data_IF_771853499987
#
_entry.id   IF_771853499987
#
_cell.length_a   1.000
_cell.length_b   1.000
_cell.length_c   1.000
_cell.angle_alpha   90.00
_cell.angle_beta   90.00
_cell.angle_gamma   90.00
#
_symmetry.space_group_name_H-M   'P 1'
#
loop_
_entity.id
_entity.type
_entity.pdbx_description
1 polymer ?
#
# COMPACT_ATOMS: atom_id res chain seq x y z
N UNK A 1 -90.14 -12.18 12.99
CA UNK A 1 -88.10 -13.08 13.21
C UNK A 1 -87.30 -12.16 12.30
N UNK A 2 -86.47 -11.56 12.68
CA UNK A 2 -85.69 -10.63 12.09
C UNK A 2 -84.55 -10.43 12.18
N UNK A 3 -83.58 -11.31 11.21
CA UNK A 3 -82.34 -11.51 11.03
C UNK A 3 -81.55 -10.55 10.65
N UNK A 4 -80.69 -10.23 11.62
CA UNK A 4 -79.53 -8.57 11.72
C UNK A 4 -78.11 -9.51 11.05
N UNK A 5 -78.13 -8.84 9.91
CA UNK A 5 -76.56 -9.40 9.19
C UNK A 5 -75.72 -8.27 10.06
N UNK A 6 -74.58 -8.57 10.16
CA UNK A 6 -73.40 -7.95 10.79
C UNK A 6 -72.62 -7.92 9.20
N UNK A 7 -72.06 -6.36 9.44
CA UNK A 7 -71.15 -6.21 8.30
C UNK A 7 -69.54 -6.70 8.93
N UNK A 8 -68.70 -7.81 7.96
CA UNK A 8 -67.62 -8.15 7.97
C UNK A 8 -66.70 -6.67 7.31
N UNK A 9 -65.89 -5.66 8.57
CA UNK A 9 -64.73 -5.14 8.23
C UNK A 9 -63.66 -5.53 7.87
N UNK A 10 -63.32 -5.55 6.50
CA UNK A 10 -61.82 -5.90 5.86
C UNK A 10 -60.91 -4.92 6.56
N UNK A 11 -59.71 -5.14 7.44
CA UNK A 11 -59.12 -4.19 7.71
C UNK A 11 -57.78 -4.31 6.42
N UNK A 12 -57.49 -3.28 5.71
CA UNK A 12 -56.52 -3.82 4.61
C UNK A 12 -55.46 -3.29 4.88
N UNK A 13 -54.16 -3.85 5.41
CA UNK A 13 -52.92 -4.36 6.31
C UNK A 13 -51.87 -3.45 5.16
N UNK A 14 -52.16 -2.63 5.07
CA UNK A 14 -51.05 -1.92 4.02
C UNK A 14 -49.37 -1.85 4.80
N UNK A 15 -48.57 -2.51 3.99
CA UNK A 15 -47.31 -3.10 3.93
C UNK A 15 -46.40 -2.05 3.42
N UNK A 16 -46.14 -1.70 4.05
CA UNK A 16 -44.93 -0.27 4.22
C UNK A 16 -43.66 -0.63 3.84
N UNK A 17 -43.28 -1.20 2.48
CA UNK A 17 -41.90 -1.66 2.44
C UNK A 17 -40.66 -0.53 2.34
N UNK A 18 -40.09 -0.65 3.51
CA UNK A 18 -39.11 0.49 4.10
C UNK A 18 -37.82 -0.33 2.90
N UNK A 19 -37.37 0.86 1.82
CA UNK A 19 -36.53 1.18 0.81
C UNK A 19 -35.22 1.17 1.86
N UNK A 20 -34.33 0.29 2.50
CA UNK A 20 -33.24 0.41 2.96
C UNK A 20 -32.16 0.68 1.50
N UNK A 21 -31.64 1.92 1.41
CA UNK A 21 -30.67 2.30 0.43
C UNK A 21 -29.46 0.98 1.17
N UNK A 22 -29.41 0.57 -0.36
CA UNK A 22 -27.58 -0.16 -0.12
C UNK A 22 -26.78 0.78 -0.49
N UNK A 23 -26.09 1.10 0.15
CA UNK A 23 -25.19 2.10 0.21
C UNK A 23 -23.99 0.71 -0.94
N UNK A 24 -23.62 1.46 -2.48
CA UNK A 24 -23.08 0.55 -3.06
C UNK A 24 -21.34 1.36 -2.13
N UNK A 25 -20.54 0.55 -1.34
CA UNK A 25 -19.30 0.56 -1.24
C UNK A 25 -18.62 1.16 -2.18
N UNK A 26 -18.18 1.80 -2.71
CA UNK A 26 -16.91 2.07 -3.79
C UNK A 26 -16.20 1.21 -3.72
N UNK A 27 -16.21 0.37 -4.76
CA UNK A 27 -14.82 -1.01 -4.95
C UNK A 27 -13.81 -0.20 -4.36
N UNK A 28 -12.88 -1.28 -3.59
CA UNK A 28 -11.50 -0.91 -3.25
C UNK A 28 -10.63 -0.64 -4.35
N UNK A 29 -11.05 -0.82 -5.08
CA UNK A 29 -10.07 -0.63 -7.01
C UNK A 29 -10.09 1.04 -7.64
N UNK A 30 -11.87 1.44 -7.09
CA UNK A 30 -11.91 2.93 -7.34
C UNK A 30 -11.14 3.91 -6.19
N UNK A 31 -11.46 3.41 -4.96
CA UNK A 31 -10.76 4.11 -4.09
C UNK A 31 -9.06 3.93 -3.87
N UNK A 32 -8.41 3.13 -4.75
CA UNK A 32 -7.19 2.88 -4.65
C UNK A 32 -6.76 3.62 -6.14
N UNK A 33 -7.59 3.94 -7.55
CA UNK A 33 -7.21 4.61 -8.22
C UNK A 33 -7.69 6.00 -7.71
N UNK A 34 -8.49 6.59 -7.00
CA UNK A 34 -8.46 8.00 -6.12
C UNK A 34 -7.10 8.11 -5.77
N UNK A 35 -6.93 7.43 -4.76
CA UNK A 35 -5.90 7.57 -3.90
C UNK A 35 -4.60 8.00 -4.61
N UNK A 36 -4.38 6.98 -5.89
CA UNK A 36 -2.90 7.32 -6.45
C UNK A 36 -2.86 8.21 -7.65
N UNK A 37 -3.96 8.75 -7.97
CA UNK A 37 -4.33 9.59 -8.72
C UNK A 37 -4.17 11.22 -8.20
N UNK A 38 -4.77 11.09 -6.89
CA UNK A 38 -5.07 12.62 -6.15
C UNK A 38 -3.87 12.53 -5.53
N UNK A 39 -3.29 11.87 -4.98
CA UNK A 39 -1.61 12.00 -3.99
C UNK A 39 -0.33 12.14 -5.01
N UNK A 40 0.43 12.79 -4.67
CA UNK A 40 1.32 13.37 -5.12
C UNK A 40 2.50 13.24 -4.14
N UNK A 41 2.23 13.44 -3.14
CA UNK A 41 3.15 13.36 -1.47
C UNK A 41 2.30 12.39 -0.92
N UNK A 42 3.01 11.88 0.08
CA UNK A 42 2.25 11.58 1.19
C UNK A 42 3.59 11.51 2.29
N UNK A 43 3.04 11.23 3.68
CA UNK A 43 3.80 10.72 5.34
C UNK A 43 3.19 9.67 5.70
N UNK A 44 3.40 8.95 6.32
CA UNK A 44 3.07 7.69 7.02
C UNK A 44 4.38 7.44 8.28
N UNK A 45 3.79 6.96 9.37
CA UNK A 45 4.58 6.04 10.18
C UNK A 45 4.07 4.26 9.82
N UNK A 46 4.71 3.63 9.85
CA UNK A 46 4.37 2.01 9.54
C UNK A 46 5.16 1.33 10.64
N UNK A 47 4.09 0.02 10.50
CA UNK A 47 4.66 -0.81 11.35
C UNK A 47 4.78 -2.23 10.13
N UNK A 48 5.90 -2.87 10.03
CA UNK A 48 6.07 -4.45 9.03
C UNK A 48 5.69 -5.39 9.82
N UNK A 49 5.22 -6.74 9.32
CA UNK A 49 5.72 -8.11 9.91
C UNK A 49 5.94 -8.60 8.77
N UNK A 50 7.17 -9.87 8.92
CA UNK A 50 7.23 -10.48 7.84
C UNK A 50 6.77 -11.85 8.75
N UNK A 51 6.30 -12.36 7.28
CA UNK A 51 5.50 -13.99 7.87
C UNK A 51 6.51 -15.18 6.68
N UNK A 52 6.71 -16.37 7.73
CA UNK A 52 6.66 -17.12 6.89
C UNK A 52 5.68 -17.90 6.35
N UNK A 53 6.18 -19.12 5.23
CA UNK A 53 5.24 -20.10 4.45
C UNK A 53 3.52 -20.78 5.87
N UNK A 54 4.38 -21.02 6.35
CA UNK A 54 3.76 -21.43 8.18
C UNK A 54 2.60 -20.35 8.88
N UNK A 55 2.88 -19.15 8.12
CA UNK A 55 2.20 -17.75 8.65
C UNK A 55 2.82 -17.40 9.97
N UNK A 56 3.85 -18.05 10.53
CA UNK A 56 4.52 -17.65 11.63
C UNK A 56 5.41 -16.20 11.49
N UNK A 57 5.10 -15.25 12.36
CA UNK A 57 5.87 -14.09 12.38
C UNK A 57 7.25 -14.34 12.80
N UNK A 58 7.95 -14.17 11.71
CA UNK A 58 9.80 -14.39 11.49
C UNK A 58 10.50 -12.91 11.90
N UNK A 59 9.53 -11.98 11.49
CA UNK A 59 10.56 -10.56 11.88
C UNK A 59 9.57 -9.10 12.29
N UNK A 60 9.95 -8.58 12.79
CA UNK A 60 8.79 -7.24 12.87
C UNK A 60 10.04 -5.97 12.98
N UNK A 61 9.40 -4.99 12.47
CA UNK A 61 10.35 -3.79 12.31
C UNK A 61 8.90 -2.27 12.25
N UNK A 62 9.68 -1.28 12.30
CA UNK A 62 8.51 -0.21 12.21
C UNK A 62 9.61 1.09 12.33
N UNK A 63 8.55 2.25 11.05
CA UNK A 63 9.54 3.13 11.16
C UNK A 63 8.57 4.67 10.10
N UNK A 64 9.57 5.28 9.20
CA UNK A 64 8.59 6.19 8.86
C UNK A 64 8.89 6.31 7.43
N UNK A 65 7.82 6.79 6.12
CA UNK A 65 8.07 6.48 5.14
C UNK A 65 7.52 7.82 4.70
N UNK A 66 7.74 8.52 3.54
CA UNK A 66 7.49 9.27 2.47
C UNK A 66 7.78 9.45 1.37
N UNK A 67 6.66 9.85 0.40
CA UNK A 67 6.92 9.76 -1.19
C UNK A 67 7.08 11.39 -1.89
N UNK A 68 7.26 11.43 -2.73
CA UNK A 68 6.96 12.23 -3.97
C UNK A 68 6.78 11.86 -5.08
N UNK A 69 5.93 11.89 -6.36
CA UNK A 69 5.72 11.47 -7.17
C UNK A 69 6.45 13.04 -8.16
N UNK A 70 6.71 11.89 -9.38
CA UNK A 70 7.25 11.01 -9.57
C UNK A 70 8.53 10.56 -8.89
N UNK A 71 8.58 9.30 -8.51
CA UNK A 71 9.73 8.28 -8.40
C UNK A 71 10.67 8.33 -7.23
N UNK A 72 10.53 9.40 -6.25
CA UNK A 72 11.02 9.90 -4.82
C UNK A 72 10.58 9.13 -3.71
N UNK A 73 11.14 8.85 -2.89
CA UNK A 73 11.09 7.87 -1.56
C UNK A 73 11.95 8.20 -0.48
N UNK A 74 11.42 8.37 0.60
CA UNK A 74 12.44 8.59 1.75
C UNK A 74 11.20 6.84 2.70
N UNK A 75 12.01 6.01 3.18
CA UNK A 75 11.92 5.12 3.62
C UNK A 75 12.66 4.71 4.64
N UNK A 76 12.45 4.92 6.42
CA UNK A 76 13.50 5.18 7.27
C UNK A 76 12.62 4.05 8.70
N UNK A 77 13.91 2.87 8.73
CA UNK A 77 13.35 1.81 9.59
C UNK A 77 14.37 2.14 11.10
N UNK A 78 13.36 2.30 12.16
CA UNK A 78 13.88 2.81 13.51
C UNK A 78 13.88 1.58 14.25
N UNK A 79 13.09 0.40 13.83
CA UNK A 79 13.23 -0.72 14.92
C UNK A 79 13.09 -2.10 13.51
N UNK A 80 13.95 -3.00 14.33
CA UNK A 80 14.68 -3.57 15.42
C UNK A 80 16.17 -2.93 14.93
N UNK A 81 16.40 -2.63 14.09
CA UNK A 81 17.60 -2.27 12.91
C UNK A 81 17.39 -0.95 12.46
N UNK A 82 18.50 -0.30 12.11
CA UNK A 82 18.21 1.36 11.57
C UNK A 82 18.84 0.90 10.29
N UNK A 83 17.91 1.48 9.56
CA UNK A 83 18.34 1.24 7.74
C UNK A 83 17.50 2.54 7.28
N UNK A 84 18.07 3.01 6.12
CA UNK A 84 17.52 3.99 5.46
C UNK A 84 17.62 3.78 4.20
N UNK A 85 16.39 3.76 3.04
CA UNK A 85 16.07 3.63 1.84
C UNK A 85 15.87 5.05 1.45
N UNK A 86 16.30 5.70 0.39
CA UNK A 86 16.49 6.72 0.04
C UNK A 86 16.23 7.11 -1.67
N UNK A 87 15.28 7.01 -2.50
CA UNK A 87 15.07 7.41 -3.71
C UNK A 87 15.07 8.74 -4.29
N UNK A 88 15.76 9.16 -5.41
CA UNK A 88 15.95 10.59 -5.80
C UNK A 88 15.25 10.63 -6.88
N UNK A 89 14.64 9.61 -7.36
CA UNK A 89 13.60 9.53 -8.77
C UNK A 89 14.59 8.69 -10.04
N UNK A 90 15.86 8.58 -10.13
CA UNK A 90 16.64 7.88 -10.57
C UNK A 90 17.75 6.61 -9.74
N UNK A 91 18.02 6.79 -8.90
CA UNK A 91 18.44 5.87 -8.08
C UNK A 91 17.70 5.38 -6.64
N UNK A 92 17.91 4.46 -6.03
CA UNK A 92 17.67 4.14 -5.04
C UNK A 92 19.23 3.81 -3.69
N UNK A 93 18.93 4.30 -3.00
CA UNK A 93 20.21 4.26 -1.88
C UNK A 93 19.48 3.08 -0.63
N UNK A 94 20.65 2.49 -0.29
CA UNK A 94 20.21 1.73 0.88
C UNK A 94 21.23 1.94 1.79
N UNK A 95 20.95 2.27 2.94
CA UNK A 95 21.97 2.76 3.87
C UNK A 95 21.66 1.95 5.13
N UNK A 96 22.66 0.64 5.26
CA UNK A 96 22.59 0.31 6.52
C UNK A 96 24.03 0.95 7.84
N UNK A 97 23.71 1.17 8.65
CA UNK A 97 24.56 1.80 9.48
C UNK A 97 25.74 1.42 10.53
N UNK A 98 24.83 -0.06 10.85
CA UNK A 98 25.48 -0.96 11.57
C UNK A 98 26.31 -1.86 11.01
N UNK A 99 26.43 -1.74 9.49
CA UNK A 99 27.53 -2.52 8.01
C UNK A 99 27.95 -1.20 7.96
N UNK A 100 27.91 -0.11 8.20
CA UNK A 100 29.04 0.97 7.32
C UNK A 100 28.44 0.96 5.80
N UNK A 101 27.58 0.58 5.50
CA UNK A 101 27.21 -0.04 4.03
C UNK A 101 26.21 0.51 3.38
N UNK A 102 26.41 1.00 2.12
CA UNK A 102 25.17 2.24 1.06
C UNK A 102 25.62 0.99 0.21
N UNK A 103 24.68 0.09 -0.35
CA UNK A 103 24.08 -0.29 -1.83
C UNK A 103 23.32 0.69 -2.83
N UNK A 104 23.59 1.11 -4.17
CA UNK A 104 23.07 1.40 -4.76
C UNK A 104 22.37 1.19 -6.10
N UNK A 105 21.39 1.25 -5.97
CA UNK A 105 20.39 0.14 -7.14
C UNK A 105 19.65 1.59 -8.12
N UNK A 106 19.58 1.09 -9.53
CA UNK A 106 19.20 2.08 -10.48
C UNK A 106 17.14 2.04 -10.19
N UNK A 107 16.53 3.02 -10.07
CA UNK A 107 14.93 3.34 -9.56
C UNK A 107 14.52 2.28 -10.44
N UNK A 108 14.67 2.15 -11.52
CA UNK A 108 13.58 1.35 -12.52
C UNK A 108 13.56 -0.21 -12.41
N UNK A 109 14.78 -0.98 -11.80
CA UNK A 109 15.45 -2.39 -11.27
C UNK A 109 15.15 -2.37 -9.89
N UNK A 110 14.45 -0.83 -9.08
CA UNK A 110 13.75 -1.35 -7.28
C UNK A 110 12.15 -1.02 -7.31
N UNK A 111 11.67 -0.56 -8.47
CA UNK A 111 10.54 -0.46 -8.60
C UNK A 111 9.69 -2.20 -8.31
N UNK A 112 10.66 -2.88 -8.74
CA UNK A 112 10.35 -4.73 -8.90
C UNK A 112 10.32 -5.05 -7.61
N UNK A 113 11.59 -4.73 -6.47
CA UNK A 113 11.80 -5.06 -5.74
C UNK A 113 11.28 -4.65 -4.24
N UNK A 114 10.97 -3.23 -4.14
CA UNK A 114 11.06 -2.65 -3.05
C UNK A 114 9.09 -2.16 -3.15
N UNK A 115 8.73 -2.13 -1.47
CA UNK A 115 6.86 -2.07 -1.31
C UNK A 115 7.23 -0.09 -1.75
N UNK A 116 7.64 0.73 -1.18
CA UNK A 116 8.11 2.12 -1.13
C UNK A 116 8.18 2.59 -2.60
N UNK A 117 9.01 1.28 -3.52
CA UNK A 117 9.15 2.19 -4.84
C UNK A 117 7.79 2.45 -5.47
N UNK A 118 6.92 0.94 -5.28
CA UNK A 118 5.58 0.80 -6.17
C UNK A 118 4.58 2.12 -5.70
N UNK A 119 4.67 2.65 -4.56
CA UNK A 119 3.80 3.99 -3.95
C UNK A 119 4.24 5.22 -4.68
N UNK A 120 5.93 4.94 -4.59
CA UNK A 120 6.30 6.48 -5.24
C UNK A 120 6.69 6.34 -6.95
N UNK A 121 5.27 5.62 -7.29
CA UNK A 121 5.70 5.26 -8.76
C UNK A 121 5.96 6.48 -9.79
N UNK A 122 6.22 6.31 -11.58
CA UNK A 122 6.44 7.23 -12.25
C UNK A 122 5.57 7.21 -12.82
N UNK A 123 4.67 6.17 -13.56
CA UNK A 123 3.87 5.72 -14.54
C UNK A 123 2.12 5.79 -13.55
N UNK A 124 1.47 5.54 -14.50
CA UNK A 124 0.59 5.03 -14.38
C UNK A 124 0.61 3.26 -13.63
N UNK A 125 0.14 3.02 -12.54
CA UNK A 125 0.62 1.96 -11.85
C UNK A 125 -0.24 0.55 -12.69
N UNK A 126 -1.34 1.36 -13.60
CA UNK A 126 -1.93 0.40 -14.84
C UNK A 126 -1.12 -0.15 -15.84
N UNK A 127 0.09 0.41 -16.19
CA UNK A 127 1.04 -0.06 -17.28
C UNK A 127 2.01 -0.88 -16.64
N UNK A 128 2.35 -1.22 -14.87
CA UNK A 128 3.59 -2.27 -14.81
C UNK A 128 2.37 -3.38 -13.94
N UNK A 129 1.14 -2.60 -13.59
CA UNK A 129 0.64 -4.01 -12.88
C UNK A 129 -0.93 -4.13 -13.51
N UNK A 130 -1.53 -5.17 -13.08
CA UNK A 130 -2.93 -5.51 -13.61
C UNK A 130 -3.71 -5.76 -12.27
N UNK A 131 -4.69 -4.75 -12.00
CA UNK A 131 -5.23 -4.46 -10.52
C UNK A 131 -6.69 -5.05 -10.94
N UNK A 132 -7.34 -5.64 -9.59
CA UNK A 132 -8.31 -6.18 -9.58
C UNK A 132 -9.36 -5.96 -8.25
N UNK A 133 -10.17 -5.54 -7.88
CA UNK A 133 -10.98 -5.59 -6.46
C UNK A 133 -10.74 -7.32 -5.92
N UNK A 134 -10.07 -6.79 -4.79
CA UNK A 134 -10.31 -8.01 -3.76
C UNK A 134 -11.26 -8.13 -2.83
N UNK A 135 -11.86 -7.70 -2.78
CA UNK A 135 -13.20 -7.59 -2.25
C UNK A 135 -12.40 -6.43 -0.37
N UNK A 136 -13.30 -6.95 1.06
CA UNK A 136 -13.12 -6.38 2.18
C UNK A 136 -13.00 -7.38 2.87
N UNK A 137 -12.35 -7.19 3.73
CA UNK A 137 -11.26 -8.00 5.10
C UNK A 137 -10.80 -7.25 6.11
N UNK A 138 -11.23 -7.33 7.54
CA UNK A 138 -10.48 -6.31 8.26
C UNK A 138 -10.67 -5.10 8.25
N UNK A 139 -11.72 -4.78 8.05
CA UNK A 139 -12.47 -3.03 7.68
C UNK A 139 -11.50 -2.62 6.43
N UNK A 140 -11.38 -2.76 5.77
CA UNK A 140 -10.38 -2.37 4.58
C UNK A 140 -10.92 -3.04 3.43
N UNK A 141 -11.38 -2.01 2.39
CA UNK A 141 -11.27 -2.46 0.80
C UNK A 141 -10.17 -3.69 0.30
N UNK A 142 -9.79 -4.29 -0.39
CA UNK A 142 -8.50 -5.03 -0.96
C UNK A 142 -8.80 -4.40 -2.66
N UNK A 143 -7.38 -4.30 -2.92
CA UNK A 143 -7.01 -4.08 -4.33
C UNK A 143 -5.74 -5.09 -4.39
N UNK A 144 -5.99 -6.19 -5.31
CA UNK A 144 -4.78 -6.70 -6.02
C UNK A 144 -4.00 -6.02 -7.28
N UNK A 145 -2.76 -6.28 -6.90
CA UNK A 145 -1.87 -5.54 -7.87
C UNK A 145 -1.03 -6.96 -8.72
N UNK A 146 -1.01 -7.52 -9.68
CA UNK A 146 -0.37 -8.36 -10.05
C UNK A 146 0.93 -7.98 -10.79
N UNK A 147 2.11 -8.35 -10.68
CA UNK A 147 2.88 -7.65 -11.94
C UNK A 147 2.67 -8.32 -13.02
N UNK A 148 2.74 -7.37 -14.11
CA UNK A 148 3.27 -7.63 -15.30
C UNK A 148 4.50 -7.96 -15.81
N UNK A 149 5.77 -7.62 -15.36
CA UNK A 149 6.97 -8.35 -15.58
C UNK A 149 6.98 -9.90 -14.64
N UNK A 150 7.78 -10.23 -15.11
CA UNK A 150 7.83 -12.08 -14.67
C UNK A 150 9.05 -11.95 -14.11
N UNK A 151 10.05 -11.02 -13.89
CA UNK A 151 11.36 -11.45 -12.65
C UNK A 151 11.36 -10.16 -11.83
N UNK A 152 10.66 -10.35 -11.08
CA UNK A 152 9.59 -9.40 -9.78
C UNK A 152 10.07 -9.98 -8.66
N UNK A 153 11.06 -9.37 -7.35
CA UNK A 153 11.44 -9.38 -6.05
C UNK A 153 9.45 -10.32 -5.56
N UNK A 154 8.55 -10.32 -6.26
CA UNK A 154 7.19 -11.05 -5.50
C UNK A 154 5.99 -11.04 -6.52
N UNK A 155 5.16 -12.25 -5.85
CA UNK A 155 4.18 -12.56 -6.98
C UNK A 155 3.18 -11.57 -7.42
N UNK A 156 2.65 -10.69 -6.18
CA UNK A 156 1.70 -9.94 -6.48
C UNK A 156 1.60 -8.98 -4.62
N UNK A 157 0.76 -7.82 -5.04
CA UNK A 157 0.71 -6.85 -4.15
C UNK A 157 -0.54 -6.73 -3.20
N UNK A 158 -0.95 -6.75 -2.20
CA UNK A 158 -2.52 -6.24 -1.63
C UNK A 158 -2.48 -4.77 -1.20
N UNK A 159 -3.45 -4.04 -1.73
CA UNK A 159 -3.33 -2.59 -1.45
C UNK A 159 -4.72 -2.93 -0.83
N UNK A 160 -4.88 -2.46 0.58
CA UNK A 160 -6.18 -2.05 2.06
C UNK A 160 -6.23 -0.81 1.71
N UNK A 161 -7.31 -0.33 2.02
CA UNK A 161 -8.04 1.24 1.80
C UNK A 161 -8.77 1.25 2.85
N UNK A 162 -8.60 1.95 3.52
CA UNK A 162 -10.23 2.61 4.71
C UNK A 162 -11.03 3.90 3.63
N UNK A 163 -11.57 3.90 3.00
CA UNK A 163 -12.23 4.71 2.18
C UNK A 163 -11.02 4.84 1.09
N UNK A 164 -10.37 6.89 1.41
CA UNK A 164 -9.47 7.08 0.01
C UNK A 164 -8.65 6.86 0.39
N UNK A 165 -7.68 5.95 1.65
CA UNK A 165 -6.60 6.39 2.63
C UNK A 165 -6.43 4.90 2.49
N UNK A 166 -4.73 5.03 1.81
CA UNK A 166 -4.28 3.95 2.05
C UNK A 166 -3.58 3.33 3.87
N UNK A 167 -4.35 2.53 4.20
CA UNK A 167 -3.88 2.21 5.31
C UNK A 167 -2.98 0.41 5.74
N UNK A 168 -2.99 -0.18 4.98
CA UNK A 168 -2.36 -1.39 4.89
C UNK A 168 -1.64 -1.87 3.19
N UNK A 169 -0.58 -2.74 3.31
CA UNK A 169 0.32 -3.11 2.10
C UNK A 169 0.42 -4.90 1.81
N UNK A 170 0.28 -5.54 1.61
CA UNK A 170 0.70 -6.78 1.57
C UNK A 170 1.72 -7.07 0.57
N UNK A 171 2.45 -7.75 0.33
CA UNK A 171 3.31 -8.32 -0.42
C UNK A 171 3.11 -9.42 0.10
N UNK A 172 3.39 -10.66 -1.27
CA UNK A 172 3.65 -11.49 -1.76
C UNK A 172 4.49 -12.12 -2.06
N UNK A 173 5.43 -13.05 -1.77
CA UNK A 173 6.36 -13.41 -2.00
C UNK A 173 6.66 -14.96 -3.12
N UNK A 174 7.18 -15.03 -3.95
CA UNK A 174 7.35 -16.54 -4.93
C UNK A 174 7.58 -17.81 -4.15
N UNK A 175 8.23 -17.45 -2.82
CA UNK A 175 8.35 -18.97 -1.85
C UNK A 175 7.45 -19.26 -0.70
N UNK A 176 6.07 -18.04 -0.95
CA UNK A 176 4.81 -18.52 0.01
C UNK A 176 5.41 -17.77 1.22
N UNK A 177 6.35 -16.63 1.76
CA UNK A 177 6.28 -15.21 2.65
C UNK A 177 5.19 -14.63 2.62
N UNK A 178 4.79 -13.68 3.15
CA UNK A 178 4.20 -12.56 3.13
C UNK A 178 5.05 -11.34 4.24
N UNK A 179 4.78 -10.03 3.65
CA UNK A 179 5.04 -9.06 4.06
C UNK A 179 3.73 -8.00 4.37
N UNK A 180 3.62 -7.80 5.55
CA UNK A 180 2.29 -7.10 5.59
C UNK A 180 2.51 -5.61 6.38
N UNK A 181 2.21 -4.64 5.80
CA UNK A 181 2.71 -2.89 6.19
C UNK A 181 1.38 -2.43 6.38
N UNK A 182 1.22 -2.24 7.52
CA UNK A 182 -0.22 -1.42 8.33
C UNK A 182 0.58 0.31 8.67
N UNK A 183 -0.27 1.10 7.68
CA UNK A 183 0.42 2.47 7.48
C UNK A 183 -0.32 3.36 9.08
N UNK A 184 0.32 3.64 9.53
CA UNK A 184 -0.20 4.94 10.52
C UNK A 184 -0.14 6.85 10.28
N UNK A 185 -1.20 7.38 10.38
CA UNK A 185 -0.85 8.91 10.28
C UNK A 185 -0.79 9.42 8.92
N UNK A 186 -1.28 8.50 7.87
CA UNK A 186 -0.65 8.30 6.79
C UNK A 186 -1.60 10.12 6.41
N UNK A 187 -0.85 11.03 5.59
CA UNK A 187 -1.25 12.50 5.45
C UNK A 187 -0.67 12.62 4.12
N UNK A 188 -1.80 12.36 2.63
CA UNK A 188 -2.05 12.85 1.40
C UNK A 188 -1.69 14.41 1.22
N UNK A 189 -0.87 14.84 0.46
CA UNK A 189 -0.05 15.35 -0.30
C UNK A 189 0.36 16.46 0.43
N UNK A 190 1.17 16.20 2.26
CA UNK A 190 1.50 16.83 2.48
C UNK A 190 2.85 17.49 2.14
N UNK A 191 3.58 18.43 3.06
CA UNK A 191 4.65 18.83 2.62
C UNK A 191 5.88 18.49 3.13
N UNK A 192 6.57 17.83 2.30
CA UNK A 192 7.62 16.73 2.16
C UNK A 192 9.04 17.72 1.67
N UNK A 193 9.74 17.92 3.07
CA UNK A 193 11.48 18.59 2.44
C UNK A 193 12.12 17.55 1.74
N UNK A 194 12.63 18.90 0.91
CA UNK A 194 13.33 17.83 -0.56
C UNK A 194 14.66 17.35 0.07
N UNK A 195 15.13 17.63 1.14
CA UNK A 195 16.71 16.73 1.57
C UNK A 195 15.61 15.43 2.14
N UNK A 196 14.46 15.19 2.31
CA UNK A 196 14.08 13.41 2.65
C UNK A 196 14.21 12.57 1.34
N UNK A 197 14.73 13.67 -0.02
CA UNK A 197 14.84 12.40 -0.52
C UNK A 197 16.21 12.84 -1.75
N UNK A 198 17.47 13.62 -0.42
CA UNK A 198 18.22 13.34 -1.21
C UNK A 198 19.34 12.21 -0.52
N UNK A 199 20.29 12.03 -0.65
CA UNK A 199 21.52 10.98 0.22
C UNK A 199 22.51 10.77 -0.39
N UNK A 200 23.33 11.34 0.26
CA UNK A 200 25.06 11.09 0.22
C UNK A 200 25.83 10.39 1.01
N UNK A 201 26.57 9.27 1.09
CA UNK A 201 27.21 8.22 1.44
C UNK A 201 27.94 8.89 2.52
N UNK A 202 27.69 8.41 3.87
CA UNK A 202 28.49 9.17 5.05
C UNK A 202 30.08 9.00 4.77
N UNK A 203 30.88 9.43 5.22
CA UNK A 203 32.45 9.05 4.73
C UNK A 203 33.16 8.15 6.16
N UNK A 204 33.62 7.14 4.82
CA UNK A 204 34.22 5.75 5.06
C UNK A 204 33.14 4.64 5.07
N UNK A 205 31.90 4.94 4.81
CA UNK A 205 30.92 3.76 4.19
C UNK A 205 31.20 3.23 3.37
N UNK A 206 31.18 1.84 2.99
CA UNK A 206 31.35 1.08 1.94
C UNK A 206 30.43 0.53 0.75
N UNK A 207 30.77 1.72 -0.75
CA UNK A 207 29.50 1.95 -1.57
C UNK A 207 29.52 0.04 -2.11
N UNK A 208 28.47 -0.13 -2.36
CA UNK A 208 28.13 -1.26 -3.50
C UNK A 208 27.20 -0.76 -4.70
N UNK A 209 27.91 -0.46 -5.38
CA UNK A 209 27.14 0.23 -6.90
C UNK A 209 26.72 -0.79 -7.85
N UNK A 210 25.54 -1.05 -7.71
CA UNK A 210 24.67 -2.51 -7.79
C UNK A 210 24.18 -2.01 -9.63
N UNK A 211 24.34 -0.71 -10.04
CA UNK A 211 23.92 -0.39 -11.13
C UNK A 211 24.59 -0.75 -12.20
N UNK A 212 23.97 -1.34 -13.60
CA UNK A 212 24.76 -1.88 -14.70
C UNK A 212 25.77 -0.67 -15.29
N UNK A 213 27.03 -1.34 -15.44
CA UNK A 213 28.34 -0.82 -15.82
C UNK A 213 27.60 -0.25 -18.18
N UNK A 214 26.92 0.73 -18.29
CA UNK A 214 26.98 1.20 -19.58
C UNK A 214 27.96 0.41 -20.60
#
# INVERSE_FOLDING_TARGET
MRIIATPMARILTAFLAALVPVATLAGGLDDFLAFNSGTKTATARFEQQVFDRAGKVVESASGTFAFARPGKVGWAYDKPHKQVLVGDGQKLWIHDPDLNQVTVKRMEGAMSSTPAALLAGRDDITTLFTLKDAGSADGLAWVEASPKAQDTGFERVRLGLNGKALAAMELHDQLGGRTLLRFADLKPNAVVPPQTFTFAPPTGADVIDDTPKK
#
